data_IF_073092134381
#
_entry.id   IF_073092134381
#
_cell.length_a   1.000
_cell.length_b   1.000
_cell.length_c   1.000
_cell.angle_alpha   90.00
_cell.angle_beta   90.00
_cell.angle_gamma   90.00
#
_symmetry.space_group_name_H-M   'P 1'
#
loop_
_entity.id
_entity.type
_entity.pdbx_description
1 polymer ?
#
# COMPACT_ATOMS: atom_id res chain seq x y z
N UNK A 1 14.05 64.35 29.59
CA UNK A 1 13.47 63.70 28.30
C UNK A 1 14.07 62.44 28.33
N UNK A 2 12.97 61.32 28.46
CA UNK A 2 13.65 59.67 29.06
C UNK A 2 12.78 59.22 27.49
N UNK A 3 13.58 58.61 26.87
CA UNK A 3 13.19 57.53 25.77
C UNK A 3 13.12 56.61 26.01
N UNK A 4 11.90 55.93 26.33
CA UNK A 4 11.64 54.40 26.30
C UNK A 4 12.05 53.66 25.20
N UNK A 5 12.82 52.57 25.20
CA UNK A 5 13.01 51.89 24.30
C UNK A 5 11.76 50.85 24.24
N UNK A 6 10.63 50.29 23.61
CA UNK A 6 10.04 49.20 23.64
C UNK A 6 10.96 48.08 22.72
N UNK A 7 11.28 47.01 23.34
CA UNK A 7 11.86 46.11 22.42
C UNK A 7 10.24 45.33 21.93
N UNK A 8 10.73 44.96 20.58
CA UNK A 8 9.12 44.32 20.24
C UNK A 8 10.31 42.94 19.90
N UNK A 9 9.86 41.77 20.87
CA UNK A 9 10.30 40.18 20.16
C UNK A 9 9.25 39.80 19.19
N UNK A 10 10.18 39.68 18.06
CA UNK A 10 9.34 39.37 16.56
C UNK A 10 9.29 37.42 16.94
N UNK A 11 8.21 36.91 17.01
CA UNK A 11 7.95 35.40 17.28
C UNK A 11 8.19 34.91 16.18
N UNK A 12 9.24 34.08 15.25
CA UNK A 12 9.43 33.47 14.02
C UNK A 12 8.58 32.43 14.17
N UNK A 13 7.37 32.24 13.71
CA UNK A 13 6.67 30.71 13.97
C UNK A 13 7.30 30.06 12.75
N UNK A 14 8.11 28.69 13.28
CA UNK A 14 8.32 28.04 12.52
C UNK A 14 7.08 27.08 12.18
N UNK A 15 6.53 27.34 11.22
CA UNK A 15 5.20 26.33 10.95
C UNK A 15 6.00 25.21 10.09
N UNK A 16 6.06 24.19 10.65
CA UNK A 16 6.99 22.63 9.96
C UNK A 16 5.27 22.10 9.50
N UNK A 17 5.34 22.55 8.11
CA UNK A 17 4.34 21.55 7.35
C UNK A 17 4.39 20.37 7.14
N UNK A 18 3.63 19.50 7.92
CA UNK A 18 3.17 18.29 8.09
C UNK A 18 3.00 17.91 6.13
N UNK A 19 4.11 16.87 5.54
CA UNK A 19 3.74 16.33 4.45
C UNK A 19 2.56 15.65 4.58
N UNK A 20 1.39 15.48 4.14
CA UNK A 20 0.07 14.91 3.70
C UNK A 20 0.62 13.53 3.56
N UNK A 21 0.69 12.46 4.18
CA UNK A 21 0.78 11.24 3.79
C UNK A 21 -0.06 10.81 3.09
N UNK A 22 0.04 10.16 1.69
CA UNK A 22 -1.06 9.59 0.71
C UNK A 22 -1.03 7.79 1.42
N UNK A 23 -2.38 7.49 1.32
CA UNK A 23 -2.51 6.35 1.44
C UNK A 23 -2.90 5.55 0.10
N UNK A 24 -3.05 4.35 -0.16
CA UNK A 24 -3.36 3.44 -1.20
C UNK A 24 -3.87 2.21 -0.88
N UNK A 25 -4.82 2.63 -1.51
CA UNK A 25 -5.95 1.00 -1.23
C UNK A 25 -5.20 -0.04 -3.02
N UNK A 26 -5.09 -1.26 -2.07
CA UNK A 26 -5.12 -2.69 -3.39
C UNK A 26 -5.58 -3.46 -3.31
N UNK A 27 -6.66 -4.26 -4.04
CA UNK A 27 -6.83 -5.26 -4.08
C UNK A 27 -6.24 -6.58 -3.73
N UNK A 28 -6.44 -7.86 -2.97
CA UNK A 28 -5.88 -8.66 -3.34
C UNK A 28 -6.47 -10.03 -3.25
N UNK A 29 -6.55 -11.05 -4.23
CA UNK A 29 -5.61 -10.91 -5.40
C UNK A 29 -6.29 -9.95 -6.33
N UNK A 30 -4.92 -9.24 -7.27
CA UNK A 30 -5.56 -7.90 -7.92
C UNK A 30 -6.36 -8.64 -9.01
N UNK A 31 -7.17 -7.58 -9.71
CA UNK A 31 -7.93 -8.02 -10.67
C UNK A 31 -9.54 -8.40 -10.08
N UNK A 32 -9.39 -8.41 -9.13
CA UNK A 32 -10.78 -8.39 -8.25
C UNK A 32 -11.70 -7.17 -7.40
N UNK A 33 -10.79 -6.16 -7.77
CA UNK A 33 -11.34 -4.70 -7.15
C UNK A 33 -12.96 -4.71 -7.80
N UNK A 34 -13.42 -5.02 -9.13
CA UNK A 34 -14.28 -4.87 -9.46
C UNK A 34 -15.52 -6.02 -10.28
N UNK A 35 -14.60 -7.09 -9.65
CA UNK A 35 -15.17 -8.41 -10.08
C UNK A 35 -15.83 -9.10 -8.75
N UNK A 36 -17.15 -9.87 -8.37
CA UNK A 36 -17.46 -10.76 -7.41
C UNK A 36 -16.08 -12.02 -7.42
N UNK A 37 -16.03 -12.34 -6.33
CA UNK A 37 -15.73 -14.14 -6.36
C UNK A 37 -16.26 -14.86 -6.62
N UNK A 38 -15.59 -15.88 -7.00
CA UNK A 38 -16.51 -17.24 -7.34
C UNK A 38 -16.38 -18.08 -6.70
N UNK A 39 -15.79 -18.13 -5.51
CA UNK A 39 -16.03 -18.96 -4.35
C UNK A 39 -16.74 -18.29 -3.15
N UNK A 40 -17.60 -19.38 -2.66
CA UNK A 40 -18.02 -18.95 -1.27
C UNK A 40 -17.03 -19.82 -0.32
N UNK A 41 -16.26 -19.55 0.31
CA UNK A 41 -15.15 -19.61 1.48
C UNK A 41 -15.71 -21.02 2.40
N UNK A 42 -15.54 -21.70 2.57
CA UNK A 42 -16.08 -22.84 3.21
C UNK A 42 -16.28 -22.78 4.86
N UNK A 43 -17.35 -22.22 5.14
CA UNK A 43 -17.76 -21.65 6.76
C UNK A 43 -17.35 -20.16 6.42
N UNK A 44 -17.33 -20.10 5.68
CA UNK A 44 -17.15 -18.09 5.07
C UNK A 44 -16.30 -17.44 6.61
N UNK A 45 -15.49 -18.08 6.67
CA UNK A 45 -14.80 -17.59 7.80
C UNK A 45 -13.52 -16.53 7.96
N UNK A 46 -13.13 -15.99 9.17
CA UNK A 46 -13.71 -16.43 10.22
C UNK A 46 -14.75 -15.55 10.71
N UNK A 47 -15.88 -14.92 10.36
CA UNK A 47 -16.74 -14.47 10.30
C UNK A 47 -17.85 -14.15 10.19
N UNK A 48 -18.08 -15.69 9.98
CA UNK A 48 -19.20 -16.56 9.79
C UNK A 48 -19.70 -17.75 10.41
N UNK A 49 -18.72 -17.92 11.56
CA UNK A 49 -18.95 -19.16 12.78
C UNK A 49 -19.18 -18.63 13.64
N UNK A 50 -20.10 -19.56 14.44
CA UNK A 50 -20.15 -19.96 15.63
C UNK A 50 -19.39 -20.33 17.20
N UNK A 51 -18.44 -20.68 16.21
CA UNK A 51 -17.16 -21.31 16.61
C UNK A 51 -16.14 -20.31 16.46
N UNK A 52 -14.60 -20.08 17.49
CA UNK A 52 -13.70 -19.82 17.42
C UNK A 52 -13.07 -20.43 16.93
N UNK A 53 -11.82 -19.67 16.00
CA UNK A 53 -11.53 -20.14 14.83
C UNK A 53 -10.28 -19.64 14.22
N UNK A 54 -8.99 -20.53 13.61
CA UNK A 54 -8.21 -19.74 13.20
C UNK A 54 -7.75 -19.49 11.49
N UNK A 55 -7.48 -18.98 10.68
CA UNK A 55 -7.57 -18.94 9.53
C UNK A 55 -6.10 -17.93 9.20
N UNK A 56 -5.58 -18.64 8.51
CA UNK A 56 -4.09 -18.12 7.79
C UNK A 56 -4.32 -18.48 6.19
N UNK A 57 -3.78 -16.89 5.63
CA UNK A 57 -4.10 -17.00 4.29
C UNK A 57 -2.79 -16.41 4.19
N UNK A 58 -1.90 -17.02 2.77
CA UNK A 58 -0.56 -16.66 2.46
C UNK A 58 -0.99 -16.47 0.73
N UNK A 59 -1.12 -14.79 0.21
CA UNK A 59 -1.18 -14.67 -0.34
C UNK A 59 0.52 -14.26 -1.54
N UNK A 60 0.80 -14.84 -2.58
CA UNK A 60 1.48 -14.62 -3.29
C UNK A 60 2.26 -13.25 -3.54
N UNK A 61 3.54 -12.80 -3.49
CA UNK A 61 4.32 -11.63 -3.68
C UNK A 61 3.43 -10.83 -5.21
N UNK A 62 3.24 -12.00 -6.28
CA UNK A 62 2.75 -11.32 -7.33
C UNK A 62 0.68 -10.75 -7.58
N UNK A 63 0.33 -10.88 -6.46
CA UNK A 63 -0.90 -10.45 -6.03
C UNK A 63 -0.86 -9.11 -5.80
N UNK A 64 0.47 -8.78 -5.54
CA UNK A 64 0.75 -7.21 -5.30
C UNK A 64 1.47 -6.70 -7.06
N UNK A 65 0.48 -6.01 -7.16
CA UNK A 65 0.85 -5.04 -8.96
C UNK A 65 2.27 -4.44 -8.51
N UNK A 66 2.50 -4.08 -7.49
CA UNK A 66 3.89 -3.45 -6.79
C UNK A 66 4.62 -4.40 -6.07
N UNK A 67 6.16 -4.06 -6.94
CA UNK A 67 7.28 -5.00 -6.33
C UNK A 67 8.42 -4.27 -5.22
N UNK A 68 7.85 -3.44 -4.51
CA UNK A 68 8.73 -2.85 -3.71
C UNK A 68 8.09 -2.56 -1.69
N UNK A 69 9.05 -2.14 -0.94
CA UNK A 69 8.38 -1.88 0.43
C UNK A 69 7.05 -1.32 0.75
N UNK A 70 6.42 -1.62 1.30
CA UNK A 70 5.00 -0.65 1.82
C UNK A 70 5.31 -1.00 3.19
N UNK A 71 4.14 -0.37 3.91
CA UNK A 71 3.73 -0.13 5.32
C UNK A 71 2.42 -0.01 5.47
N UNK A 72 1.93 -1.19 5.45
CA UNK A 72 0.20 -1.92 5.49
C UNK A 72 -0.33 -1.22 6.84
N UNK A 73 -1.46 -0.78 6.83
CA UNK A 73 -2.52 0.54 7.59
C UNK A 73 -3.63 -0.16 8.00
N UNK A 74 -3.91 -0.86 6.99
CA UNK A 74 -5.62 -0.83 7.21
C UNK A 74 -5.53 -1.99 6.58
N UNK A 75 -6.61 -3.61 7.20
CA UNK A 75 -7.03 -4.64 6.26
C UNK A 75 -8.65 -4.28 6.14
N UNK A 76 -9.10 -4.18 5.02
CA UNK A 76 -10.31 -4.77 4.88
C UNK A 76 -11.34 -5.70 4.07
N UNK A 77 -11.97 -6.45 4.60
CA UNK A 77 -12.60 -7.56 4.20
C UNK A 77 -13.98 -7.31 3.38
N UNK A 78 -13.76 -8.20 2.16
CA UNK A 78 -15.41 -7.88 1.32
C UNK A 78 -16.52 -9.17 1.91
N UNK A 79 -17.57 -8.76 1.58
CA UNK A 79 -18.39 -9.76 1.86
C UNK A 79 -19.08 -10.61 0.34
N UNK A 80 -19.55 -11.62 0.76
CA UNK A 80 -20.27 -12.17 -1.07
C UNK A 80 -21.43 -11.54 -1.31
N UNK A 81 -21.43 -10.91 -2.39
CA UNK A 81 -22.56 -10.33 -2.60
C UNK A 81 -24.18 -11.23 -2.64
N UNK A 82 -24.32 -11.73 -2.71
CA UNK A 82 -25.56 -12.83 -2.77
C UNK A 82 -26.13 -12.89 -0.68
N UNK A 83 -24.86 -12.21 -0.12
CA UNK A 83 -25.54 -12.69 1.20
C UNK A 83 -26.03 -11.54 1.87
N UNK A 84 -27.01 -11.59 2.86
CA UNK A 84 -27.33 -11.14 4.15
C UNK A 84 -26.69 -10.94 5.17
N UNK A 85 -26.77 -9.75 6.12
CA UNK A 85 -25.70 -10.32 7.14
C UNK A 85 -26.28 -9.86 8.52
N UNK A 86 -26.73 -10.02 9.27
CA UNK A 86 -26.90 -9.50 10.32
C UNK A 86 -25.78 -8.23 11.04
N UNK A 87 -25.98 -7.31 12.10
CA UNK A 87 -24.67 -6.28 12.19
C UNK A 87 -24.29 -7.77 13.77
N UNK A 88 -23.47 -7.52 13.58
CA UNK A 88 -22.47 -8.01 14.69
C UNK A 88 -21.42 -7.70 15.11
N UNK A 89 -20.81 -8.22 16.65
CA UNK A 89 -19.39 -7.94 16.76
C UNK A 89 -18.53 -9.22 17.03
N UNK A 90 -17.64 -9.67 16.78
CA UNK A 90 -16.56 -10.08 16.84
C UNK A 90 -15.79 -10.17 18.47
N UNK A 91 -15.59 -10.42 19.02
CA UNK A 91 -14.35 -9.90 20.29
C UNK A 91 -13.57 -10.70 20.10
N UNK A 92 -12.33 -10.38 20.76
CA UNK A 92 -10.76 -10.46 20.82
C UNK A 92 -10.39 -10.98 19.82
N UNK A 93 -10.88 -10.64 18.61
CA UNK A 93 -10.25 -10.81 17.21
C UNK A 93 -8.23 -10.48 17.27
N UNK A 94 -7.55 -11.43 16.94
CA UNK A 94 -6.46 -11.06 17.01
C UNK A 94 -5.39 -11.67 15.14
N UNK A 95 -4.97 -10.36 14.45
CA UNK A 95 -4.68 -10.23 13.71
C UNK A 95 -3.00 -10.05 13.49
N UNK A 96 -2.43 -11.22 12.99
CA UNK A 96 -1.02 -10.93 12.79
C UNK A 96 -0.68 -11.12 11.60
N UNK A 97 0.52 -10.29 11.00
CA UNK A 97 0.89 -10.13 9.38
C UNK A 97 2.20 -10.78 9.65
N UNK A 98 2.90 -11.52 8.70
CA UNK A 98 4.11 -11.86 8.51
C UNK A 98 5.03 -12.10 6.80
N UNK A 99 5.95 -11.87 6.92
CA UNK A 99 6.49 -12.20 5.51
C UNK A 99 6.28 -14.22 5.81
N UNK A 100 6.05 -14.82 4.90
CA UNK A 100 6.19 -16.29 4.79
C UNK A 100 7.70 -16.73 5.00
N UNK A 101 7.67 -17.83 5.69
CA UNK A 101 8.65 -18.95 6.10
C UNK A 101 8.84 -19.87 4.55
N UNK A 102 7.91 -20.32 4.05
CA UNK A 102 8.21 -20.71 2.55
C UNK A 102 8.52 -19.74 1.36
N UNK A 103 9.11 -19.85 0.51
CA UNK A 103 9.05 -18.76 -0.57
C UNK A 103 7.99 -18.99 -1.81
N UNK A 104 6.70 -19.59 -1.07
CA UNK A 104 5.47 -19.73 -1.82
C UNK A 104 4.78 -20.09 -1.56
N UNK A 105 3.30 -19.69 -1.66
CA UNK A 105 1.80 -19.70 -1.13
C UNK A 105 1.92 -21.41 -1.43
N UNK A 106 2.18 -21.84 -2.59
CA UNK A 106 2.47 -22.99 -2.87
C UNK A 106 2.88 -24.37 -1.81
N UNK A 107 3.37 -23.34 -1.01
CA UNK A 107 4.12 -24.93 0.06
C UNK A 107 3.95 -24.51 1.61
N UNK A 108 2.59 -23.97 2.13
CA UNK A 108 2.23 -23.94 3.31
C UNK A 108 2.31 -24.76 4.09
N UNK A 109 2.95 -25.07 5.23
CA UNK A 109 3.08 -25.94 5.85
C UNK A 109 1.40 -26.02 6.84
N UNK A 110 1.35 -26.98 7.44
CA UNK A 110 0.15 -27.46 8.14
C UNK A 110 0.04 -27.19 9.11
N UNK A 111 1.41 -26.47 9.65
CA UNK A 111 1.89 -25.88 11.37
C UNK A 111 1.53 -24.87 11.09
N UNK A 112 0.95 -23.81 11.50
CA UNK A 112 1.29 -22.60 11.50
C UNK A 112 1.90 -21.86 11.66
N UNK A 113 2.51 -21.78 12.63
CA UNK A 113 3.67 -20.89 13.13
C UNK A 113 4.68 -21.31 12.39
N UNK A 114 4.49 -22.03 11.91
CA UNK A 114 6.11 -22.72 10.17
C UNK A 114 6.27 -21.82 8.90
N UNK A 115 4.41 -21.04 9.34
CA UNK A 115 4.68 -20.00 7.77
C UNK A 115 5.06 -18.81 8.17
N UNK A 116 4.88 -18.21 9.57
CA UNK A 116 5.19 -17.07 9.81
C UNK A 116 6.87 -16.68 9.85
N UNK A 117 7.18 -15.35 9.22
CA UNK A 117 8.77 -15.48 9.39
C UNK A 117 9.23 -15.01 10.91
N UNK A 118 10.53 -14.14 10.72
CA UNK A 118 10.99 -13.86 12.05
C UNK A 118 10.23 -12.24 12.46
N UNK A 119 9.61 -11.81 10.92
CA UNK A 119 9.25 -10.21 11.08
C UNK A 119 7.90 -10.18 11.53
N UNK A 120 7.06 -11.37 12.05
CA UNK A 120 5.94 -11.50 12.60
C UNK A 120 5.44 -10.37 13.44
N UNK A 121 4.52 -9.74 13.27
CA UNK A 121 3.50 -8.83 14.41
C UNK A 121 2.10 -9.20 14.13
N UNK A 122 1.84 -8.92 15.73
CA UNK A 122 0.58 -9.06 16.08
C UNK A 122 -0.20 -7.31 15.83
N UNK A 123 -0.64 -7.45 14.88
CA UNK A 123 -0.87 -6.08 13.94
C UNK A 123 -2.28 -4.92 14.72
N UNK A 124 -3.42 -6.25 15.28
CA UNK A 124 -4.32 -6.00 15.73
C UNK A 124 -5.17 -6.46 16.67
N UNK A 125 -5.45 -6.03 17.82
CA UNK A 125 -6.04 -7.06 19.20
C UNK A 125 -7.16 -6.66 19.41
N UNK A 126 -8.49 -6.50 19.28
CA UNK A 126 -9.39 -6.07 19.32
C UNK A 126 -11.08 -6.61 19.12
N UNK A 127 -11.87 -5.90 18.92
CA UNK A 127 -13.32 -6.37 18.32
C UNK A 127 -13.28 -5.55 17.55
N UNK A 128 -14.16 -6.89 16.45
CA UNK A 128 -14.38 -6.73 14.79
C UNK A 128 -15.97 -6.46 14.99
N UNK A 129 -16.16 -4.68 14.39
CA UNK A 129 -17.74 -5.05 14.12
C UNK A 129 -18.27 -5.36 12.82
N UNK A 130 -18.83 -5.79 12.65
CA UNK A 130 -19.92 -6.70 11.43
C UNK A 130 -21.16 -5.46 11.40
N UNK A 131 -21.01 -4.75 9.93
CA UNK A 131 -22.49 -4.05 9.45
C UNK A 131 -23.26 -4.73 8.90
N UNK A 132 -24.93 -4.57 9.57
CA UNK A 132 -25.86 -5.52 8.73
C UNK A 132 -26.05 -4.83 7.31
N UNK A 133 -26.33 -5.84 6.75
CA UNK A 133 -26.89 -6.03 5.30
C UNK A 133 -27.88 -6.56 4.97
N UNK A 134 -29.24 -5.88 5.13
CA UNK A 134 -30.41 -6.64 4.84
C UNK A 134 -30.88 -6.77 3.52
N UNK A 135 -30.16 -6.88 2.37
CA UNK A 135 -30.53 -7.56 0.86
C UNK A 135 -29.36 -7.82 0.43
N UNK A 136 -28.98 -8.62 -0.59
CA UNK A 136 -27.97 -9.27 -1.74
C UNK A 136 -27.82 -7.65 -2.63
N UNK A 137 -26.52 -7.63 -2.41
CA UNK A 137 -26.53 -5.83 -2.53
C UNK A 137 -25.85 -5.91 -4.05
N UNK A 138 -25.38 -4.57 -4.08
CA UNK A 138 -24.56 -4.07 -5.64
C UNK A 138 -23.37 -5.38 -5.35
N UNK A 139 -23.18 -5.84 -6.95
CA UNK A 139 -21.96 -6.70 -7.50
C UNK A 139 -20.83 -6.03 -8.12
N UNK A 140 -19.78 -5.96 -7.28
CA UNK A 140 -19.62 -6.56 -6.19
C UNK A 140 -19.81 -5.61 -4.91
N UNK A 141 -19.83 -6.54 -3.86
CA UNK A 141 -20.04 -5.39 -2.57
C UNK A 141 -18.79 -4.89 -2.25
N UNK A 142 -19.14 -4.07 -1.29
CA UNK A 142 -17.75 -2.68 -0.69
C UNK A 142 -17.29 -3.56 0.45
N UNK A 143 -15.73 -3.25 0.19
CA UNK A 143 -15.18 -3.69 1.45
C UNK A 143 -15.47 -2.34 2.66
N UNK A 144 -16.26 -3.21 3.41
CA UNK A 144 -16.68 -2.80 4.66
C UNK A 144 -16.64 -3.08 5.83
N UNK A 145 -15.98 -4.24 6.02
CA UNK A 145 -14.95 -4.40 7.38
C UNK A 145 -14.03 -4.10 7.20
N UNK A 146 -13.56 -2.72 7.46
CA UNK A 146 -12.03 -2.49 7.77
C UNK A 146 -11.71 -2.41 9.71
N UNK A 147 -10.29 -2.68 9.26
CA UNK A 147 -10.01 -3.35 10.52
C UNK A 147 -8.96 -2.61 10.29
N UNK A 148 -8.22 -1.11 11.08
CA UNK A 148 -7.24 0.07 11.62
C UNK A 148 -6.48 -0.42 12.41
N UNK A 149 -4.73 -1.14 11.72
CA UNK A 149 -4.14 -1.65 12.09
C UNK A 149 -3.72 -0.86 13.28
N UNK A 150 -3.65 -1.44 14.98
CA UNK A 150 -2.83 -0.75 15.90
C UNK A 150 -1.44 -0.71 15.87
N UNK A 151 -0.50 -1.54 14.80
CA UNK A 151 0.81 -1.29 14.59
C UNK A 151 0.68 -1.77 13.12
N UNK A 152 1.34 -0.70 12.56
CA UNK A 152 1.27 -0.74 10.56
C UNK A 152 2.40 -1.65 10.79
N UNK A 153 2.32 -2.48 9.26
CA UNK A 153 3.31 -3.59 9.21
C UNK A 153 3.93 -3.03 7.99
N UNK A 154 5.65 -3.36 8.04
CA UNK A 154 5.97 -3.25 6.62
C UNK A 154 6.44 -4.54 6.25
N UNK A 155 6.17 -4.44 4.96
CA UNK A 155 6.25 -5.77 4.01
C UNK A 155 6.90 -5.66 2.62
N UNK A 156 8.17 -6.33 2.03
CA UNK A 156 8.36 -5.61 0.75
C UNK A 156 8.31 -7.34 0.10
N UNK A 157 7.91 -6.84 -0.91
CA UNK A 157 6.83 -8.05 -1.77
C UNK A 157 8.54 -8.21 -3.24
N UNK A 158 9.35 -7.32 -2.98
CA UNK A 158 10.58 -7.42 -3.58
C UNK A 158 11.68 -8.79 -3.10
N UNK A 159 11.57 -8.52 -1.77
CA UNK A 159 12.60 -9.21 -1.19
C UNK A 159 12.41 -11.25 -1.30
N UNK A 160 10.64 -11.19 -2.14
CA UNK A 160 10.59 -12.58 -2.77
C UNK A 160 10.01 -13.18 -1.74
N UNK A 161 9.31 -12.98 -0.49
CA UNK A 161 8.66 -13.54 0.57
C UNK A 161 7.27 -13.37 0.03
N UNK A 162 6.22 -14.06 0.21
CA UNK A 162 4.84 -14.29 0.47
C UNK A 162 4.07 -13.18 1.94
N UNK A 163 3.25 -12.77 1.46
CA UNK A 163 2.06 -11.97 2.73
C UNK A 163 1.77 -13.01 3.30
N UNK A 164 1.60 -12.97 4.67
CA UNK A 164 1.05 -14.25 5.49
C UNK A 164 0.41 -13.41 6.22
N UNK A 165 -1.21 -13.73 5.98
CA UNK A 165 -2.56 -13.42 7.57
C UNK A 165 -3.03 -14.38 8.10
N UNK A 166 -2.64 -14.01 9.28
CA UNK A 166 -3.25 -14.88 10.67
C UNK A 166 -4.21 -14.17 11.13
N UNK A 167 -5.61 -14.70 11.06
CA UNK A 167 -6.58 -13.98 11.46
C UNK A 167 -7.22 -15.25 12.77
N UNK A 168 -7.60 -14.92 14.19
CA UNK A 168 -7.81 -15.35 15.28
C UNK A 168 -9.35 -15.22 15.49
N UNK A 169 -9.53 -15.70 15.94
CA UNK A 169 -11.59 -15.24 17.24
C UNK A 169 -11.68 -15.71 17.99
N UNK A 170 -10.92 -15.50 19.17
CA UNK A 170 -10.50 -16.10 20.56
C UNK A 170 -11.68 -15.45 21.67
N UNK A 171 -12.13 -14.55 21.32
CA UNK A 171 -13.36 -13.71 22.26
C UNK A 171 -14.79 -14.82 21.77
N UNK A 172 -15.78 -14.42 22.51
CA UNK A 172 -17.32 -15.02 22.13
C UNK A 172 -17.24 -14.50 20.61
N UNK A 173 -17.81 -15.43 19.83
CA UNK A 173 -18.62 -15.43 18.41
C UNK A 173 -20.40 -14.71 18.64
N UNK A 174 -20.76 -14.37 17.41
CA UNK A 174 -22.38 -14.39 17.04
C UNK A 174 -22.91 -15.54 16.85
N UNK A 175 -24.31 -15.61 17.60
CA UNK A 175 -24.98 -16.51 17.46
C UNK A 175 -25.31 -16.79 16.03
N UNK A 176 -25.67 -18.29 15.72
CA UNK A 176 -25.65 -18.48 14.19
C UNK A 176 -26.64 -17.71 13.71
N UNK A 177 -26.49 -16.93 12.62
CA UNK A 177 -27.01 -16.14 11.82
C UNK A 177 -27.00 -14.57 11.63
N UNK A 178 -25.66 -14.12 12.02
CA UNK A 178 -25.01 -12.96 11.96
C UNK A 178 -23.88 -12.91 11.66
N UNK A 179 -23.94 -13.84 10.38
CA UNK A 179 -22.45 -14.36 9.82
C UNK A 179 -22.45 -13.29 8.34
N UNK A 180 -20.74 -12.51 8.34
CA UNK A 180 -19.70 -12.20 7.17
C UNK A 180 -19.39 -13.08 6.71
N UNK A 181 -20.05 -13.47 5.35
CA UNK A 181 -19.46 -14.52 4.58
C UNK A 181 -18.75 -13.75 3.57
N UNK A 182 -16.98 -14.10 3.86
CA UNK A 182 -15.87 -13.47 2.84
C UNK A 182 -15.97 -14.01 1.13
N UNK A 183 -15.87 -12.85 0.65
CA UNK A 183 -16.12 -12.79 -0.52
C UNK A 183 -14.66 -13.90 -1.15
N UNK A 184 -14.12 -14.70 -2.36
CA UNK A 184 -13.42 -15.92 -2.22
C UNK A 184 -13.07 -15.93 -2.96
N UNK A 185 -11.73 -16.04 -3.91
CA UNK A 185 -11.62 -16.68 -5.40
C UNK A 185 -11.14 -18.13 -5.03
N UNK A 186 -11.44 -19.06 -6.21
CA UNK A 186 -10.94 -20.24 -6.35
C UNK A 186 -11.13 -20.69 -7.65
N UNK A 187 -10.22 -21.43 -8.52
CA UNK A 187 -9.05 -21.34 -7.93
C UNK A 187 -7.96 -20.26 -8.25
N UNK A 188 -6.98 -19.68 -7.40
CA UNK A 188 -6.35 -18.52 -7.55
C UNK A 188 -5.45 -18.95 -7.43
N UNK A 189 -3.80 -18.92 -8.53
CA UNK A 189 -2.92 -19.43 -8.20
C UNK A 189 -1.83 -18.95 -7.48
N UNK A 190 -2.09 -17.84 -6.60
CA UNK A 190 -1.40 -17.11 -5.87
C UNK A 190 -1.63 -17.36 -4.67
N UNK A 191 -2.71 -18.17 -3.93
CA UNK A 191 -2.93 -18.00 -2.60
C UNK A 191 -2.97 -19.31 -1.62
N UNK A 192 -2.96 -19.06 -0.97
CA UNK A 192 -3.13 -20.77 -0.06
C UNK A 192 -4.05 -20.02 1.88
N UNK A 193 -4.71 -20.88 1.75
CA UNK A 193 -5.69 -21.27 3.03
C UNK A 193 -5.35 -22.20 3.81
N UNK A 194 -5.31 -21.96 5.28
CA UNK A 194 -4.88 -22.77 6.55
C UNK A 194 -6.07 -22.56 7.28
N UNK A 195 -6.71 -23.34 7.73
CA UNK A 195 -7.83 -23.20 9.02
C UNK A 195 -7.85 -24.43 9.90
N UNK A 196 -8.24 -23.92 11.30
CA UNK A 196 -8.29 -24.72 12.13
C UNK A 196 -10.09 -23.94 12.44
N UNK A 197 -11.27 -24.80 12.49
CA UNK A 197 -12.40 -23.86 12.07
C UNK A 197 -13.26 -24.08 13.39
N UNK A 198 -12.91 -24.73 14.68
CA UNK A 198 -13.02 -24.96 16.21
C UNK A 198 -12.38 -24.73 17.39
N UNK A 199 -10.96 -24.50 17.07
CA UNK A 199 -10.04 -24.24 17.74
C UNK A 199 -9.05 -22.96 17.56
N UNK A 200 -9.12 -21.79 17.82
CA UNK A 200 -8.11 -20.71 17.30
C UNK A 200 -6.96 -21.30 17.90
N UNK A 201 -6.63 -21.38 19.27
CA UNK A 201 -5.10 -21.91 19.65
C UNK A 201 -4.45 -23.40 18.90
N UNK A 202 -5.32 -24.24 18.14
CA UNK A 202 -4.41 -25.27 17.64
C UNK A 202 -3.44 -24.85 17.14
N UNK A 203 -2.24 -25.61 17.23
CA UNK A 203 -0.80 -25.20 16.23
C UNK A 203 -0.77 -25.70 15.34
N UNK A 204 -1.71 -26.63 14.37
CA UNK A 204 -2.12 -27.18 13.37
C UNK A 204 -3.53 -26.72 12.61
N UNK A 205 -3.83 -26.92 10.90
CA UNK A 205 -4.55 -26.79 10.03
C UNK A 205 -5.48 -28.14 10.37
N UNK A 206 -6.94 -28.38 10.66
CA UNK A 206 -7.72 -28.92 10.35
C UNK A 206 -8.30 -28.94 9.53
N UNK A 207 -8.25 -28.16 8.55
CA UNK A 207 -8.63 -27.97 7.12
C UNK A 207 -7.63 -26.67 6.00
N UNK A 208 -7.64 -27.27 5.34
CA UNK A 208 -7.11 -26.71 3.88
C UNK A 208 -7.56 -26.79 3.12
N UNK A 209 -7.37 -25.77 2.19
CA UNK A 209 -7.35 -25.33 0.74
C UNK A 209 -6.30 -24.81 -0.62
N UNK A 210 -5.26 -24.96 -1.16
CA UNK A 210 -4.96 -24.89 -1.89
C UNK A 210 -5.12 -23.95 -2.96
N UNK A 211 -4.84 -22.24 -3.43
CA UNK A 211 -5.42 -21.42 -4.34
C UNK A 211 -6.79 -21.21 -3.84
N UNK A 212 -7.10 -20.57 -2.86
CA UNK A 212 -8.34 -20.77 -2.38
C UNK A 212 -8.21 -19.31 -1.08
N UNK A 213 -9.07 -18.38 -0.72
CA UNK A 213 -9.17 -17.10 -0.03
C UNK A 213 -9.32 -16.42 -0.21
N UNK A 214 -9.82 -15.64 0.61
CA UNK A 214 -10.62 -13.88 0.86
C UNK A 214 -10.06 -13.10 -0.15
N UNK A 215 -10.89 -11.90 -1.25
CA UNK A 215 -11.14 -11.17 -1.39
C UNK A 215 -10.60 -10.22 -0.58
N UNK A 216 -9.45 -9.56 -0.31
CA UNK A 216 -9.26 -8.41 0.51
C UNK A 216 -8.65 -7.03 0.19
N UNK A 217 -8.97 -5.51 1.05
CA UNK A 217 -8.39 -4.61 0.75
C UNK A 217 -7.52 -4.42 1.60
N UNK A 218 -6.02 -3.64 0.87
CA UNK A 218 -4.98 -3.63 1.62
C UNK A 218 -5.17 -2.09 1.76
N UNK A 219 -4.86 -1.08 2.90
CA UNK A 219 -4.50 0.57 2.85
C UNK A 219 -2.90 0.29 3.19
N UNK A 220 -2.26 1.02 2.79
CA UNK A 220 -0.70 1.00 2.67
C UNK A 220 -0.42 2.29 2.46
N UNK A 221 0.91 2.78 2.95
CA UNK A 221 1.61 3.85 2.38
C UNK A 221 3.28 3.64 2.22
N UNK A 222 3.36 4.11 1.00
CA UNK A 222 4.96 3.59 0.56
C UNK A 222 5.85 3.84 1.49
N UNK A 223 6.56 3.22 2.21
CA UNK A 223 7.26 3.00 3.67
C UNK A 223 7.87 4.44 4.49
N UNK A 224 7.57 4.06 5.56
CA UNK A 224 8.15 4.91 6.58
C UNK A 224 9.00 6.05 6.30
N UNK A 225 9.75 7.08 6.00
CA UNK A 225 10.85 7.94 5.77
C UNK A 225 12.38 7.42 5.19
N UNK A 226 12.54 6.09 5.21
CA UNK A 226 13.75 5.74 5.13
C UNK A 226 14.18 5.25 3.01
N UNK A 227 12.66 5.09 2.70
CA UNK A 227 12.22 4.41 1.38
C UNK A 227 12.61 5.55 0.05
N UNK A 228 13.66 5.08 -1.22
CA UNK A 228 13.53 5.98 -2.04
C UNK A 228 11.93 6.68 -2.50
N UNK A 229 11.63 8.01 -2.51
CA UNK A 229 10.56 8.29 -2.55
C UNK A 229 10.86 9.73 -3.03
N UNK A 230 9.95 10.33 -4.06
CA UNK A 230 9.86 11.42 -4.77
C UNK A 230 8.64 12.37 -4.19
N UNK A 231 9.09 13.33 -3.74
CA UNK A 231 8.66 14.78 -2.86
C UNK A 231 8.40 15.48 -3.81
N UNK A 232 7.15 15.90 -4.64
CA UNK A 232 6.83 16.83 -5.56
C UNK A 232 5.68 17.60 -5.17
N UNK A 233 5.62 18.87 -4.99
CA UNK A 233 4.45 19.79 -4.76
C UNK A 233 4.68 21.12 -5.32
N UNK A 234 3.68 21.61 -6.06
CA UNK A 234 3.26 23.06 -5.82
C UNK A 234 2.46 23.66 -4.81
N UNK A 235 3.43 24.77 -4.31
CA UNK A 235 3.54 25.27 -3.02
C UNK A 235 2.30 26.27 -2.72
N UNK A 236 1.22 26.46 -3.65
CA UNK A 236 -0.02 27.16 -3.81
C UNK A 236 0.22 28.88 -3.78
N UNK A 237 1.81 29.44 -3.65
CA UNK A 237 2.01 30.70 -3.74
C UNK A 237 1.77 31.33 -4.79
N UNK A 238 1.04 30.67 -5.58
CA UNK A 238 0.96 31.39 -7.27
C UNK A 238 1.04 30.00 -8.42
N UNK A 239 0.80 30.48 -9.24
CA UNK A 239 0.78 29.85 -10.77
C UNK A 239 2.05 29.30 -11.00
N UNK A 240 2.65 27.92 -11.30
CA UNK A 240 3.75 27.33 -11.67
C UNK A 240 4.90 27.20 -10.58
N UNK A 241 4.46 27.37 -9.87
CA UNK A 241 5.98 26.78 -8.38
C UNK A 241 6.24 25.39 -8.62
N UNK A 242 7.36 24.96 -8.32
CA UNK A 242 7.38 23.53 -7.80
C UNK A 242 8.23 23.51 -6.92
N UNK A 243 8.19 22.56 -5.82
CA UNK A 243 9.27 22.23 -4.92
C UNK A 243 9.54 20.29 -5.28
N UNK A 244 10.85 20.02 -5.93
CA UNK A 244 10.60 18.93 -5.64
C UNK A 244 12.51 17.95 -5.41
N UNK A 245 12.15 17.22 -4.75
CA UNK A 245 13.35 16.50 -4.25
C UNK A 245 13.01 14.94 -4.67
N UNK A 246 14.34 14.05 -4.23
CA UNK A 246 13.97 12.67 -3.51
C UNK A 246 14.58 12.65 -2.22
N UNK A 247 14.37 11.29 -1.51
CA UNK A 247 14.61 11.22 -0.60
C UNK A 247 14.94 9.73 -0.15
N UNK A 248 15.81 9.29 0.39
CA UNK A 248 16.67 8.12 0.16
C UNK A 248 16.88 7.83 -0.62
N UNK A 249 17.43 8.11 -1.53
CA UNK A 249 18.32 7.43 -2.65
C UNK A 249 18.97 5.92 -1.99
N UNK A 250 18.54 5.06 -2.79
CA UNK A 250 19.55 4.07 -2.62
C UNK A 250 20.87 4.14 -2.83
N UNK A 251 21.89 3.36 -1.53
CA UNK A 251 23.43 3.63 -1.60
C UNK A 251 24.14 3.41 -2.96
N UNK A 252 23.30 2.09 -3.22
CA UNK A 252 23.42 1.46 -4.89
C UNK A 252 23.84 2.18 -6.01
N UNK A 253 22.42 3.21 -5.97
CA UNK A 253 21.94 4.57 -7.23
C UNK A 253 23.45 4.87 -7.56
N UNK A 254 23.96 4.94 -9.32
CA UNK A 254 24.67 5.51 -9.81
C UNK A 254 24.22 7.09 -10.11
N UNK A 255 22.96 6.65 -11.08
CA UNK A 255 22.17 7.41 -11.28
C UNK A 255 20.69 7.49 -11.42
N UNK A 256 19.75 8.17 -11.77
CA UNK A 256 18.17 8.23 -11.97
C UNK A 256 17.68 8.67 -13.03
N UNK A 257 16.31 8.28 -12.93
CA UNK A 257 15.37 9.26 -13.64
C UNK A 257 14.60 9.61 -13.04
N UNK A 258 13.98 10.98 -13.16
CA UNK A 258 12.67 11.58 -12.95
C UNK A 258 11.86 11.45 -14.09
N UNK A 259 11.15 10.30 -13.73
CA UNK A 259 10.27 10.09 -15.14
C UNK A 259 9.39 10.62 -15.24
N UNK A 260 8.42 11.81 -15.85
CA UNK A 260 7.58 12.53 -15.86
C UNK A 260 6.57 12.33 -16.94
N UNK A 261 5.44 12.47 -16.64
CA UNK A 261 4.28 12.28 -17.39
C UNK A 261 3.29 13.00 -18.09
N UNK A 262 2.78 14.25 -18.64
CA UNK A 262 2.35 14.71 -18.77
C UNK A 262 0.86 14.01 -19.43
N UNK A 263 0.86 12.92 -19.21
CA UNK A 263 -0.39 12.20 -19.56
C UNK A 263 -1.50 11.31 -18.96
N UNK A 264 -1.68 11.88 -17.59
CA UNK A 264 -1.48 11.25 -16.37
C UNK A 264 -2.67 9.92 -16.81
N UNK A 265 -2.75 8.65 -15.89
CA UNK A 265 -3.76 7.68 -15.86
C UNK A 265 -4.89 8.00 -15.48
N UNK A 266 -5.15 9.04 -14.50
CA UNK A 266 -6.23 9.32 -13.67
C UNK A 266 -7.08 10.09 -14.92
N UNK A 267 -6.64 10.46 -16.18
CA UNK A 267 -7.10 10.96 -17.65
C UNK A 267 -7.98 9.48 -17.81
N UNK A 268 -7.73 8.29 -17.72
CA UNK A 268 -8.39 7.07 -18.56
C UNK A 268 -9.06 6.50 -17.38
N UNK A 269 -9.31 7.05 -16.05
CA UNK A 269 -10.21 6.26 -15.03
C UNK A 269 -8.98 5.53 -14.26
N UNK A 270 -7.98 5.29 -14.46
CA UNK A 270 -7.07 4.30 -13.89
C UNK A 270 -6.28 4.70 -12.69
N UNK A 271 -6.07 3.79 -11.83
CA UNK A 271 -5.56 3.74 -10.67
C UNK A 271 -4.07 4.86 -10.70
N UNK A 272 -3.63 5.73 -10.22
CA UNK A 272 -2.19 6.00 -9.70
C UNK A 272 -1.11 4.82 -9.47
N UNK A 273 0.08 4.96 -10.96
CA UNK A 273 0.80 3.74 -10.85
C UNK A 273 0.43 2.94 -11.38
N UNK A 274 -0.42 2.38 -11.91
CA UNK A 274 -0.53 1.30 -13.63
C UNK A 274 -0.15 1.54 -14.69
N UNK A 275 0.54 2.85 -14.56
CA UNK A 275 1.06 2.72 -16.22
C UNK A 275 2.15 2.02 -16.56
N UNK A 276 3.02 1.46 -17.70
CA UNK A 276 3.49 0.54 -18.01
C UNK A 276 5.20 0.53 -17.74
N UNK A 277 5.12 1.81 -17.56
CA UNK A 277 6.74 2.41 -17.32
C UNK A 277 6.68 3.14 -15.67
N UNK A 278 7.65 1.90 -15.19
CA UNK A 278 7.44 1.89 -13.84
C UNK A 278 6.59 2.73 -13.31
N UNK A 279 5.37 2.41 -13.54
CA UNK A 279 3.80 2.66 -13.14
C UNK A 279 3.53 4.12 -13.56
N UNK A 280 4.29 5.00 -14.32
CA UNK A 280 3.66 5.94 -15.21
C UNK A 280 3.44 5.62 -16.92
N UNK A 281 2.51 6.19 -17.60
CA UNK A 281 2.67 6.12 -18.52
C UNK A 281 3.54 6.68 -19.90
N UNK A 282 4.13 5.93 -20.79
CA UNK A 282 4.75 6.52 -21.95
C UNK A 282 4.05 7.49 -22.84
N UNK A 283 4.98 8.88 -23.05
CA UNK A 283 4.56 9.76 -23.67
C UNK A 283 5.92 10.50 -24.20
N UNK A 284 5.51 12.03 -25.02
CA UNK A 284 6.78 12.55 -24.96
C UNK A 284 7.88 13.21 -24.14
N UNK A 285 7.30 13.16 -23.05
CA UNK A 285 7.74 14.09 -21.67
C UNK A 285 8.82 12.90 -21.39
N UNK A 286 7.84 11.82 -20.88
CA UNK A 286 8.86 10.77 -20.52
C UNK A 286 9.99 10.13 -21.94
N UNK A 287 9.75 10.45 -22.69
CA UNK A 287 10.85 10.16 -23.97
C UNK A 287 11.91 10.84 -23.74
N UNK A 288 11.29 12.24 -23.55
CA UNK A 288 12.74 13.55 -23.11
C UNK A 288 13.29 12.96 -22.11
N UNK A 289 13.32 12.74 -21.16
CA UNK A 289 13.76 12.36 -19.89
C UNK A 289 14.34 11.62 -19.99
N UNK A 290 14.40 10.14 -20.44
CA UNK A 290 14.97 9.15 -21.20
C UNK A 290 16.60 9.27 -21.92
N UNK A 291 15.87 10.64 -22.70
CA UNK A 291 16.94 11.25 -23.59
C UNK A 291 18.33 11.84 -22.98
N UNK A 292 17.91 12.46 -21.70
CA UNK A 292 18.95 13.58 -21.21
C UNK A 292 20.02 12.44 -20.87
N UNK A 293 20.99 13.07 -20.96
CA UNK A 293 22.67 12.71 -20.42
C UNK A 293 22.64 12.85 -18.95
N UNK A 294 22.81 11.69 -18.45
CA UNK A 294 23.16 11.77 -16.67
C UNK A 294 23.77 12.43 -16.21
N UNK A 295 23.76 13.68 -15.81
CA UNK A 295 24.64 14.77 -14.75
C UNK A 295 24.09 15.27 -13.69
N UNK A 296 24.74 15.46 -12.78
CA UNK A 296 24.83 15.91 -11.51
C UNK A 296 24.40 17.31 -11.72
N UNK A 297 23.09 17.91 -10.93
CA UNK A 297 22.37 18.52 -10.78
C UNK A 297 20.98 18.95 -12.25
N UNK A 298 20.86 18.06 -12.80
CA UNK A 298 19.91 17.16 -13.57
C UNK A 298 19.04 16.56 -13.27
N UNK A 299 17.65 17.81 -13.37
CA UNK A 299 16.32 17.53 -12.71
C UNK A 299 15.70 16.16 -13.48
N UNK A 300 16.13 15.54 -14.53
CA UNK A 300 15.79 14.36 -15.61
C UNK A 300 16.63 13.34 -15.29
N UNK A 301 17.47 13.52 -15.21
CA UNK A 301 18.24 12.26 -15.49
C UNK A 301 19.80 12.59 -14.45
N UNK A 302 19.74 12.29 -13.08
CA UNK A 302 20.85 12.73 -12.42
C UNK A 302 21.65 11.58 -11.67
N UNK A 303 23.02 12.05 -11.38
CA UNK A 303 24.28 11.22 -10.57
C UNK A 303 24.03 11.05 -9.12
N UNK A 304 24.31 9.64 -8.64
CA UNK A 304 24.17 9.79 -7.28
C UNK A 304 25.33 8.83 -6.96
N UNK A 305 25.98 9.51 -5.85
CA UNK A 305 26.18 10.45 -4.85
C UNK A 305 26.35 12.14 -5.24
N UNK A 306 26.00 13.12 -4.88
CA UNK A 306 26.38 14.40 -5.31
C UNK A 306 26.77 15.19 -3.97
N UNK A 307 27.31 15.94 -3.97
CA UNK A 307 27.51 17.09 -3.24
C UNK A 307 26.29 17.91 -2.83
N UNK A 308 25.17 18.67 -2.07
CA UNK A 308 24.81 19.56 -1.58
C UNK A 308 25.69 21.42 -1.72
N UNK A 309 25.12 21.96 -2.95
CA UNK A 309 23.57 22.31 -2.81
C UNK A 309 22.65 21.42 -4.23
N UNK A 310 23.41 20.77 -4.48
CA UNK A 310 23.14 19.98 -6.07
C UNK A 310 21.97 19.07 -5.88
N UNK A 311 21.21 19.12 -7.04
CA UNK A 311 19.78 17.92 -7.10
C UNK A 311 20.72 16.48 -7.55
N UNK A 312 20.32 15.79 -6.84
CA UNK A 312 19.03 15.76 -5.90
C UNK A 312 19.31 15.43 -4.23
N UNK A 313 20.48 15.85 -3.94
CA UNK A 313 21.12 16.10 -2.42
C UNK A 313 20.95 17.21 -2.04
N UNK A 314 19.85 18.15 -2.99
CA UNK A 314 19.21 19.61 -2.46
C UNK A 314 17.50 19.61 -3.08
N UNK A 315 16.80 20.03 -2.73
CA UNK A 315 15.31 20.52 -3.54
C UNK A 315 16.03 21.06 -4.37
N UNK A 316 15.08 20.82 -6.13
CA UNK A 316 15.22 21.93 -6.72
C UNK A 316 13.91 22.39 -6.02
N UNK A 317 13.95 23.95 -6.46
CA UNK A 317 13.18 24.90 -5.90
C UNK A 317 12.64 26.02 -7.38
N UNK A 318 12.05 25.63 -7.74
CA UNK A 318 11.02 26.51 -8.78
C UNK A 318 10.07 28.25 -8.33
N UNK A 319 10.38 29.03 -7.85
CA UNK A 319 9.21 29.87 -7.21
C UNK A 319 8.26 30.45 -8.78
N UNK A 320 7.36 30.64 -8.13
CA UNK A 320 5.77 31.38 -8.40
C UNK A 320 6.20 31.83 -9.97
N UNK A 321 5.62 31.81 -10.97
CA UNK A 321 6.00 32.25 -13.01
C UNK A 321 6.74 31.26 -12.96
N UNK A 322 7.46 30.46 -12.34
CA UNK A 322 8.61 29.27 -12.98
C UNK A 322 7.95 28.86 -14.24
N UNK A 323 6.53 28.40 -14.15
CA UNK A 323 6.14 27.19 -14.93
C UNK A 323 4.97 27.36 -15.17
N UNK A 324 4.56 28.68 -15.61
CA UNK A 324 3.38 28.84 -15.59
C UNK A 324 2.65 28.30 -16.93
N UNK A 325 3.66 28.41 -17.93
CA UNK A 325 3.08 27.50 -19.38
C UNK A 325 2.55 25.55 -18.72
N UNK A 326 2.80 25.63 -18.50
CA UNK A 326 1.86 24.06 -17.30
C UNK A 326 0.58 23.81 -16.27
N UNK A 327 0.07 25.61 -16.26
CA UNK A 327 -0.59 25.63 -15.72
C UNK A 327 -1.96 25.03 -16.09
N UNK A 328 -2.99 24.29 -15.06
CA UNK A 328 -3.64 23.51 -15.20
C UNK A 328 -3.46 22.20 -16.15
N UNK A 329 -2.50 21.85 -16.00
CA UNK A 329 -2.19 20.55 -16.19
C UNK A 329 -1.63 19.52 -14.96
N UNK A 330 -2.10 17.91 -15.62
CA UNK A 330 -1.64 17.66 -13.80
C UNK A 330 -0.70 16.25 -15.10
N UNK A 331 0.26 15.99 -14.02
CA UNK A 331 1.74 15.48 -14.37
C UNK A 331 1.65 14.11 -13.10
N UNK A 332 2.34 13.02 -13.51
CA UNK A 332 2.67 12.09 -12.68
C UNK A 332 4.45 12.07 -12.37
N UNK A 333 5.16 11.86 -12.11
CA UNK A 333 6.08 11.80 -11.39
C UNK A 333 6.55 10.32 -10.62
N UNK A 334 7.52 9.77 -11.05
CA UNK A 334 8.24 8.38 -10.83
C UNK A 334 10.11 8.90 -10.67
N UNK A 335 10.77 8.66 -9.30
CA UNK A 335 11.76 8.15 -9.97
C UNK A 335 12.36 6.89 -9.72
N UNK A 336 13.34 6.96 -10.70
CA UNK A 336 13.90 5.39 -11.27
C UNK A 336 15.69 4.85 -10.59
N UNK A 337 15.72 4.87 -9.59
CA UNK A 337 17.89 4.76 -9.46
C UNK A 337 17.81 3.74 -10.06
N UNK A 338 19.46 3.60 -10.94
CA UNK A 338 19.94 2.90 -11.60
C UNK A 338 21.75 2.48 -11.08
N UNK A 339 22.12 1.48 -10.73
CA UNK A 339 23.58 1.19 -10.42
C UNK A 339 24.20 1.71 -11.50
N UNK A 340 25.29 1.24 -11.47
CA UNK A 340 26.92 1.36 -12.20
C UNK A 340 26.54 0.44 -13.46
N UNK A 341 26.04 -1.34 -13.48
CA UNK A 341 25.47 -1.97 -14.54
C UNK A 341 24.20 -1.75 -14.94
N UNK A 342 23.89 -0.93 -14.62
CA UNK A 342 22.32 -0.56 -15.26
C UNK A 342 20.93 -1.20 -14.50
N UNK A 343 21.69 -1.83 -13.77
CA UNK A 343 19.99 -2.36 -12.81
C UNK A 343 19.50 -1.58 -12.26
N UNK A 344 18.29 -1.86 -11.75
CA UNK A 344 17.32 -0.60 -11.50
C UNK A 344 16.97 -0.78 -9.75
N UNK A 345 17.77 -0.15 -8.54
CA UNK A 345 18.31 -0.07 -7.67
C UNK A 345 16.93 0.46 -6.51
N UNK A 346 15.76 1.07 -7.45
CA UNK A 346 14.66 1.32 -6.56
C UNK A 346 14.02 1.75 -7.52
N UNK A 347 12.71 1.96 -7.60
CA UNK A 347 11.47 2.85 -7.91
C UNK A 347 10.63 3.51 -6.78
N UNK A 348 10.71 5.05 -6.89
CA UNK A 348 9.77 5.64 -6.08
C UNK A 348 8.40 5.13 -6.05
N UNK A 349 7.26 5.74 -5.47
CA UNK A 349 5.96 5.57 -5.66
C UNK A 349 5.45 6.96 -6.84
N UNK A 350 4.75 6.55 -7.62
CA UNK A 350 4.11 8.15 -8.50
C UNK A 350 3.75 8.60 -8.07
N UNK A 351 3.80 10.14 -8.00
CA UNK A 351 3.05 11.60 -7.40
C UNK A 351 1.92 12.38 -8.22
N UNK A 352 1.17 12.58 -8.34
CA UNK A 352 0.81 13.49 -9.03
C UNK A 352 1.08 14.96 -8.39
N UNK A 353 1.21 15.84 -9.75
CA UNK A 353 1.22 17.63 -9.77
C UNK A 353 0.18 17.53 -10.40
N UNK A 354 -0.54 18.77 -9.82
CA UNK A 354 -1.53 19.77 -10.40
C UNK A 354 -0.88 21.39 -9.70
N UNK A 355 -0.54 21.84 -11.40
CA UNK A 355 -0.38 22.78 -11.45
C UNK A 355 -1.44 24.03 -11.49
#
# INVERSE_FOLDING_TARGET
MKFIYTSVVLALLVTTSLSAQTFYNHTIPSGWENTDGNYSLPGSTPFNTPNQSRWQWTYGRETLTHQFPILITEIAFRRSSDATTAAATYQGVQIILASSTNASHTSVSPTFANNLGADMVTVFNGDVQIPAYTAAGVSPAPFNVRVPLQVPFAFDPSAGLDLVIDVSTLGPTPAAGGGFPLDGVFPNGFLSQNGHITDPTSPSRNWFNENAGPIIELTYVFGSAAHFNVIATTTGGGTGDLFFQFANVPATTTRAYSLICGTPVSLFGLELGTGPVFGVWFDPLVAFVISQPAAAGNPFHWTWPVSSPTFPAAPLILPPGSLVGVAGQTWEVAGVGVDASGEVTGVTPVTQLVW
#
